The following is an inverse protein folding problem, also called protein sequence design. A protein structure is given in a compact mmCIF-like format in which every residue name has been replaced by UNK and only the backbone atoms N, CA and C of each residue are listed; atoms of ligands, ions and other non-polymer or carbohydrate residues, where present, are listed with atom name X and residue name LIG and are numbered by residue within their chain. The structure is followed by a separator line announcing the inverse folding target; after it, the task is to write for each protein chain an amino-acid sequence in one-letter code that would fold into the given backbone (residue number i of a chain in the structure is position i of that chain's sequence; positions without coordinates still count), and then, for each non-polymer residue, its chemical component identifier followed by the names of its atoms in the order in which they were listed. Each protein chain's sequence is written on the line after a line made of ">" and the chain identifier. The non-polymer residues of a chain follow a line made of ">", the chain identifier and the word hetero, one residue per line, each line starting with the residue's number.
data_IF_069178956671
#
_entry.id   IF_069178956671
#
_cell.length_a   1.000
_cell.length_b   1.000
_cell.length_c   1.000
_cell.angle_alpha   90.00
_cell.angle_beta   90.00
_cell.angle_gamma   90.00
#
_symmetry.space_group_name_H-M   'P 1'
#
loop_
_entity.id
_entity.type
_entity.pdbx_description
1 polymer ?
#
# COMPACT_ATOMS: atom_id res chain seq x y z
N UNK A 1 -26.29 17.62 -81.33
CA UNK A 1 -26.45 18.43 -79.98
C UNK A 1 -25.89 16.75 -79.02
N UNK A 2 -25.45 16.67 -78.04
CA UNK A 2 -24.69 15.64 -77.56
C UNK A 2 -24.80 16.01 -75.72
N UNK A 3 -25.51 15.45 -75.14
CA UNK A 3 -26.01 15.32 -73.60
C UNK A 3 -24.62 14.64 -72.98
N UNK A 4 -23.99 15.52 -72.18
CA UNK A 4 -23.00 14.97 -71.18
C UNK A 4 -23.53 14.50 -69.99
N UNK A 5 -23.45 13.35 -69.46
CA UNK A 5 -24.51 13.00 -68.12
C UNK A 5 -23.17 12.58 -67.24
N UNK A 6 -23.30 13.96 -66.42
CA UNK A 6 -21.78 13.86 -65.15
C UNK A 6 -22.61 12.88 -64.30
N UNK A 7 -21.97 11.92 -64.03
CA UNK A 7 -21.94 10.91 -62.75
C UNK A 7 -21.06 11.64 -61.49
N UNK A 8 -22.35 11.46 -60.64
CA UNK A 8 -21.75 12.35 -59.39
C UNK A 8 -21.38 10.47 -58.20
N UNK A 9 -20.16 10.37 -57.96
CA UNK A 9 -19.76 9.73 -57.06
C UNK A 9 -19.96 9.70 -55.44
N UNK A 10 -20.60 9.44 -55.06
CA UNK A 10 -20.93 9.67 -53.55
C UNK A 10 -19.76 8.42 -53.15
N UNK A 11 -18.90 9.40 -52.41
CA UNK A 11 -17.60 8.55 -51.78
C UNK A 11 -18.24 8.51 -50.12
N UNK A 12 -18.55 7.17 -50.05
CA UNK A 12 -18.85 6.67 -48.49
C UNK A 12 -17.61 6.35 -47.81
N UNK A 13 -17.10 7.81 -47.17
CA UNK A 13 -16.36 7.88 -46.09
C UNK A 13 -16.81 6.91 -44.90
N UNK A 14 -16.24 5.37 -44.96
CA UNK A 14 -16.34 4.09 -43.73
C UNK A 14 -15.73 4.74 -42.63
N UNK A 15 -16.35 5.85 -41.67
CA UNK A 15 -15.81 6.24 -39.95
C UNK A 15 -15.01 4.64 -39.62
N UNK A 16 -14.22 3.95 -39.78
CA UNK A 16 -13.42 3.49 -38.89
C UNK A 16 -13.13 3.60 -37.69
N UNK A 17 -14.10 4.09 -36.75
CA UNK A 17 -14.60 4.24 -35.27
C UNK A 17 -13.59 3.05 -34.32
N UNK A 18 -12.09 3.14 -34.20
CA UNK A 18 -11.66 3.03 -33.32
C UNK A 18 -11.73 2.19 -31.83
N UNK A 19 -12.11 0.93 -31.81
CA UNK A 19 -13.07 0.83 -30.96
C UNK A 19 -12.31 1.65 -29.40
N UNK A 20 -12.57 2.25 -28.99
CA UNK A 20 -12.60 3.02 -27.36
C UNK A 20 -12.02 1.23 -26.57
N UNK A 21 -10.98 1.03 -26.11
CA UNK A 21 -10.35 -0.02 -25.32
C UNK A 21 -10.87 0.45 -24.12
N UNK A 22 -11.91 -0.18 -23.53
CA UNK A 22 -12.13 0.18 -21.88
C UNK A 22 -10.58 0.08 -21.45
N UNK A 23 -10.26 1.53 -20.77
CA UNK A 23 -9.03 1.35 -19.87
C UNK A 23 -9.33 0.94 -18.43
N UNK A 24 -9.68 -0.88 -18.38
CA UNK A 24 -9.24 -1.78 -17.10
C UNK A 24 -8.03 -1.38 -16.65
N UNK A 25 -8.27 -0.84 -15.03
CA UNK A 25 -7.46 -0.40 -14.31
C UNK A 25 -6.16 0.64 -14.07
N UNK A 26 -6.37 1.84 -15.01
CA UNK A 26 -5.25 2.45 -15.72
C UNK A 26 -4.54 2.00 -16.46
N UNK A 27 -4.37 0.94 -17.26
CA UNK A 27 -3.40 0.11 -18.08
C UNK A 27 -3.99 0.57 -19.16
N UNK A 28 -3.05 1.18 -20.50
CA UNK A 28 -3.15 1.16 -22.09
C UNK A 28 -3.06 0.03 -22.55
N UNK A 29 -4.16 -0.87 -22.54
CA UNK A 29 -3.98 -1.80 -23.76
C UNK A 29 -4.21 -3.34 -22.73
N UNK A 30 -3.96 -4.48 -23.39
CA UNK A 30 -4.05 -5.55 -22.74
C UNK A 30 -2.91 -5.68 -21.72
N UNK A 31 -3.51 -5.86 -19.84
CA UNK A 31 -2.71 -5.91 -18.98
C UNK A 31 -1.73 -7.30 -19.20
N UNK A 32 -0.48 -7.03 -19.07
CA UNK A 32 0.42 -8.26 -19.36
C UNK A 32 0.05 -8.91 -17.43
N UNK A 33 -0.46 -8.20 -16.64
CA UNK A 33 -0.30 -8.51 -15.49
C UNK A 33 -2.00 -9.59 -15.12
N UNK A 34 -2.16 -10.80 -14.58
CA UNK A 34 -3.28 -11.50 -13.97
C UNK A 34 -3.67 -11.57 -12.84
N UNK A 35 -4.87 -11.13 -12.40
CA UNK A 35 -5.44 -11.05 -11.12
C UNK A 35 -5.23 -12.36 -10.29
N UNK A 36 -4.78 -12.84 -9.10
CA UNK A 36 -5.10 -14.19 -8.84
C UNK A 36 -6.11 -14.01 -7.25
N UNK A 37 -7.68 -14.39 -7.50
CA UNK A 37 -8.34 -13.26 -6.87
C UNK A 37 -8.55 -14.62 -5.49
N UNK A 38 -8.44 -16.21 -5.80
CA UNK A 38 -9.48 -16.56 -5.28
C UNK A 38 -8.27 -17.62 -3.75
N UNK A 39 -7.07 -17.48 -4.34
CA UNK A 39 -6.15 -18.42 -3.04
C UNK A 39 -5.30 -18.08 -2.83
N UNK A 40 -4.33 -16.92 -3.53
CA UNK A 40 -3.03 -16.81 -2.95
C UNK A 40 -2.51 -16.55 -2.08
N UNK A 41 -3.06 -15.43 -1.35
CA UNK A 41 -2.87 -15.42 0.10
C UNK A 41 -3.90 -16.35 0.90
N UNK A 42 -2.73 -17.26 1.84
CA UNK A 42 -3.48 -18.57 2.31
C UNK A 42 -3.82 -17.81 3.58
N UNK A 43 -5.24 -18.26 4.07
CA UNK A 43 -5.40 -17.53 5.04
C UNK A 43 -5.04 -17.88 6.23
N UNK A 44 -4.52 -17.37 7.01
CA UNK A 44 -3.96 -17.59 8.64
C UNK A 44 -5.42 -17.42 9.69
N UNK A 45 -6.83 -17.55 8.92
CA UNK A 45 -7.91 -17.92 9.67
C UNK A 45 -7.91 -19.50 10.01
N UNK A 46 -7.08 -20.57 9.91
CA UNK A 46 -6.80 -21.77 10.88
C UNK A 46 -6.42 -21.52 11.85
N UNK A 47 -5.34 -20.23 12.46
CA UNK A 47 -5.01 -19.73 13.84
C UNK A 47 -6.01 -18.27 14.30
N UNK A 48 -7.09 -18.54 13.48
CA UNK A 48 -8.02 -17.42 14.25
C UNK A 48 -7.55 -16.26 13.96
N UNK A 49 -6.85 -15.71 13.16
CA UNK A 49 -6.09 -14.63 12.56
C UNK A 49 -7.19 -14.06 11.62
N UNK A 50 -7.30 -12.65 11.46
CA UNK A 50 -7.67 -12.12 9.96
C UNK A 50 -7.00 -10.85 9.59
N UNK A 51 -7.13 -10.60 8.53
CA UNK A 51 -6.35 -9.65 7.84
C UNK A 51 -7.06 -8.44 7.83
N UNK A 52 -6.22 -7.43 8.34
CA UNK A 52 -6.79 -5.84 8.07
C UNK A 52 -6.92 -5.33 7.06
N UNK A 53 -6.74 -4.00 7.27
CA UNK A 53 -6.41 -2.62 6.11
C UNK A 53 -4.84 -3.12 5.53
N UNK A 54 -4.24 -3.91 4.86
CA UNK A 54 -3.28 -3.73 4.13
C UNK A 54 -2.39 -2.50 3.61
N UNK A 55 -0.88 -1.97 4.14
CA UNK A 55 -1.08 -0.77 3.90
C UNK A 55 0.35 -0.40 3.15
N UNK A 56 1.27 -1.47 3.23
CA UNK A 56 2.60 -1.94 2.29
C UNK A 56 2.52 -3.36 2.35
N UNK A 57 3.29 -3.31 0.83
CA UNK A 57 4.27 -4.36 0.66
C UNK A 57 5.48 -4.65 0.14
N UNK A 58 6.53 -4.90 0.69
CA UNK A 58 8.06 -5.21 -0.01
C UNK A 58 8.74 -6.35 -0.51
N UNK A 59 8.93 -6.59 -1.56
CA UNK A 59 9.30 -7.82 -2.46
C UNK A 59 10.73 -7.76 -1.93
N UNK A 60 11.70 -8.82 -1.29
CA UNK A 60 12.58 -8.34 -1.10
C UNK A 60 13.24 -9.96 -1.92
N UNK A 61 12.54 -10.75 -1.95
CA UNK A 61 12.90 -12.40 -3.11
C UNK A 61 11.51 -13.14 -3.23
N UNK A 62 11.26 -13.76 -4.18
CA UNK A 62 10.19 -14.45 -3.96
C UNK A 62 9.73 -15.27 -3.01
N UNK A 63 11.15 -15.46 -2.09
CA UNK A 63 10.33 -16.35 -0.94
C UNK A 63 10.23 -15.60 0.31
N UNK A 64 10.46 -14.10 0.00
CA UNK A 64 10.38 -13.38 1.50
C UNK A 64 9.50 -12.45 0.90
N UNK A 65 8.64 -11.75 0.91
CA UNK A 65 7.47 -10.52 0.95
C UNK A 65 6.95 -10.17 2.29
N UNK A 66 7.51 -9.08 2.51
CA UNK A 66 7.29 -7.94 3.85
C UNK A 66 5.80 -7.85 3.24
N UNK A 67 4.58 -7.64 4.27
CA UNK A 67 3.33 -6.84 4.41
C UNK A 67 3.25 -6.52 5.41
N UNK A 68 2.76 -5.02 5.39
CA UNK A 68 2.54 -4.52 6.57
C UNK A 68 0.59 -4.03 6.45
N UNK A 69 0.01 -4.75 7.82
CA UNK A 69 -1.08 -4.20 7.52
C UNK A 69 -1.17 -2.98 9.23
N UNK A 70 -2.74 -2.67 8.64
CA UNK A 70 -3.39 -1.71 10.33
C UNK A 70 -3.70 -2.50 11.15
N UNK A 71 -3.14 -3.21 12.09
CA UNK A 71 -3.55 -4.34 12.42
C UNK A 71 -5.10 -5.40 11.96
N UNK A 72 -5.60 -6.16 12.82
CA UNK A 72 -6.50 -7.05 12.36
C UNK A 72 -7.47 -6.01 12.44
N UNK A 73 -8.78 -6.95 11.64
CA UNK A 73 -10.20 -6.12 11.48
C UNK A 73 -11.16 -7.16 10.73
N UNK A 74 -12.54 -7.33 11.35
CA UNK A 74 -12.88 -7.78 10.45
C UNK A 74 -13.84 -7.02 9.92
N UNK A 75 -14.19 -6.98 8.18
CA UNK A 75 -15.09 -5.76 7.77
C UNK A 75 -16.57 -6.78 7.66
N UNK A 76 -17.43 -5.49 7.88
CA UNK A 76 -18.51 -5.58 7.26
C UNK A 76 -18.86 -6.87 6.41
N UNK A 77 -20.02 -7.69 6.35
CA UNK A 77 -20.75 -8.19 4.98
C UNK A 77 -22.01 -8.35 5.07
N UNK A 78 -22.53 -7.41 3.88
CA UNK A 78 -22.18 -6.40 3.34
C UNK A 78 -21.63 -5.45 3.56
N UNK A 79 -20.81 -4.69 3.15
CA UNK A 79 -19.93 -3.36 3.33
C UNK A 79 -21.06 -1.89 3.47
N UNK A 80 -21.32 -1.65 4.80
CA UNK A 80 -22.29 -0.51 4.94
C UNK A 80 -22.32 0.09 3.39
N UNK A 81 -23.64 0.84 3.17
CA UNK A 81 -23.89 1.76 1.95
C UNK A 81 -23.08 2.72 2.20
N UNK A 82 -22.53 3.38 3.14
CA UNK A 82 -22.28 5.01 3.86
C UNK A 82 -20.92 5.33 3.14
N UNK A 83 -20.03 3.69 3.27
CA UNK A 83 -18.81 3.42 2.86
C UNK A 83 -18.29 2.87 1.94
N UNK A 84 -19.70 2.87 0.94
CA UNK A 84 -19.11 2.32 -0.56
C UNK A 84 -18.98 3.50 -1.77
N UNK A 85 -19.08 4.76 -1.14
CA UNK A 85 -18.51 6.03 -1.74
C UNK A 85 -16.98 6.03 -1.91
N UNK A 86 -15.93 5.67 -0.73
CA UNK A 86 -14.97 6.37 -0.13
C UNK A 86 -13.68 5.71 -0.85
N UNK A 87 -13.23 5.89 -1.60
CA UNK A 87 -12.10 5.62 -2.66
C UNK A 87 -10.51 5.87 -1.59
N UNK A 88 -9.92 4.91 -1.77
CA UNK A 88 -8.47 4.63 -0.60
C UNK A 88 -8.91 5.22 1.35
N UNK A 89 -9.65 5.59 1.35
CA UNK A 89 -10.08 5.82 3.26
C UNK A 89 -11.14 5.03 3.53
N UNK A 90 -12.04 3.93 2.80
CA UNK A 90 -12.58 3.14 3.00
C UNK A 90 -11.49 2.02 4.59
N UNK A 91 -10.52 2.05 4.12
CA UNK A 91 -10.30 1.23 5.41
C UNK A 91 -10.33 1.55 7.18
N UNK A 92 -10.08 3.00 6.76
CA UNK A 92 -9.86 3.53 7.83
C UNK A 92 -11.07 4.01 9.02
N UNK A 93 -12.11 4.66 7.34
CA UNK A 93 -13.43 4.66 8.38
C UNK A 93 -14.24 3.62 8.46
N UNK A 94 -14.36 2.55 7.73
CA UNK A 94 -14.61 1.37 8.10
C UNK A 94 -14.26 0.56 9.67
N UNK A 95 -12.65 0.75 9.38
CA UNK A 95 -12.07 0.36 10.88
C UNK A 95 -12.24 0.72 11.94
N UNK A 96 -12.57 1.81 12.11
CA UNK A 96 -12.64 3.26 13.39
C UNK A 96 -14.10 2.84 13.97
N UNK A 97 -13.77 2.33 15.30
CA UNK A 97 -15.05 1.94 15.98
C UNK A 97 -15.49 0.76 15.49
N UNK A 98 -14.65 -0.58 15.01
CA UNK A 98 -14.98 -1.66 14.56
C UNK A 98 -14.33 -2.48 15.62
N UNK A 99 -13.73 -2.01 16.47
CA UNK A 99 -12.60 -2.79 17.55
C UNK A 99 -11.29 -3.73 16.55
N UNK A 100 -10.86 -3.07 15.64
CA UNK A 100 -9.89 -3.10 15.47
C UNK A 100 -8.44 -3.30 16.55
N UNK A 101 -7.43 -4.39 16.31
CA UNK A 101 -7.06 -4.61 17.03
C UNK A 101 -5.59 -4.86 16.69
N UNK A 102 -4.49 -4.82 17.11
CA UNK A 102 -3.27 -4.17 16.64
C UNK A 102 -2.52 -4.93 16.97
N UNK A 103 -2.72 -6.09 16.41
CA UNK A 103 -2.39 -7.50 16.09
C UNK A 103 -1.55 -7.49 14.76
N UNK A 104 -0.62 -8.49 14.72
CA UNK A 104 0.31 -9.06 13.45
C UNK A 104 0.42 -7.78 12.19
N UNK A 105 0.63 -6.94 12.95
CA UNK A 105 0.84 -5.60 11.55
C UNK A 105 1.84 -6.02 10.70
N UNK A 106 2.99 -6.59 11.24
CA UNK A 106 3.93 -6.78 10.02
C UNK A 106 4.06 -8.49 10.49
N UNK A 107 3.63 -8.88 8.71
CA UNK A 107 4.50 -10.40 8.55
C UNK A 107 4.80 -10.76 6.98
N UNK A 108 5.48 -12.08 6.66
CA UNK A 108 6.12 -12.52 5.79
C UNK A 108 5.55 -13.42 5.31
N UNK A 109 5.41 -13.24 3.90
CA UNK A 109 4.96 -14.48 2.75
C UNK A 109 5.81 -14.88 1.76
N UNK A 110 5.56 -15.82 1.30
CA UNK A 110 6.17 -16.91 0.11
C UNK A 110 5.42 -16.10 -1.21
N UNK A 111 6.01 -16.72 -2.05
CA UNK A 111 5.32 -16.37 -3.30
C UNK A 111 3.83 -17.17 -3.79
N UNK A 112 3.53 -18.18 -2.88
CA UNK A 112 2.58 -18.72 -3.02
C UNK A 112 1.57 -18.93 -1.94
N UNK A 113 2.18 -17.31 -1.12
CA UNK A 113 1.00 -16.68 -0.50
C UNK A 113 0.92 -17.08 0.95
N UNK A 114 2.02 -18.25 1.34
CA UNK A 114 2.03 -18.99 2.96
C UNK A 114 2.47 -17.71 3.50
N UNK A 115 2.09 -17.96 5.21
CA UNK A 115 2.61 -17.15 5.87
C UNK A 115 3.64 -17.29 6.64
N UNK A 116 5.39 -16.94 6.30
CA UNK A 116 5.97 -17.58 7.13
C UNK A 116 6.79 -17.32 8.65
N UNK A 117 6.85 -15.61 8.65
CA UNK A 117 6.99 -15.10 9.79
C UNK A 117 5.61 -13.98 10.03
N UNK A 118 5.75 -14.32 11.54
CA UNK A 118 4.98 -12.84 12.13
C UNK A 118 5.54 -12.19 13.16
N UNK A 119 5.62 -11.14 13.24
CA UNK A 119 6.24 -9.99 13.84
C UNK A 119 5.32 -9.37 15.35
N UNK A 120 4.59 -10.19 15.73
CA UNK A 120 4.04 -10.23 16.80
C UNK A 120 4.34 -8.99 18.22
N UNK A 121 5.71 -9.52 18.47
CA UNK A 121 6.76 -8.80 19.28
C UNK A 121 6.95 -7.25 19.14
N UNK A 122 6.38 -6.66 17.72
CA UNK A 122 6.16 -5.32 17.72
C UNK A 122 5.24 -4.66 17.37
N UNK A 123 3.71 -5.53 17.92
CA UNK A 123 2.53 -4.96 17.74
C UNK A 123 2.07 -3.63 18.61
N UNK A 124 2.94 -3.80 19.80
CA UNK A 124 3.09 -2.65 20.66
C UNK A 124 3.46 -1.42 20.05
N UNK A 125 4.27 -1.32 19.39
CA UNK A 125 4.46 0.17 18.94
C UNK A 125 3.63 0.31 17.96
N UNK A 126 2.59 0.36 17.42
CA UNK A 126 1.39 0.55 16.74
C UNK A 126 0.13 1.07 17.75
N UNK A 127 -0.03 0.81 18.70
CA UNK A 127 -1.09 0.64 19.98
C UNK A 127 -1.62 2.49 20.23
N UNK A 128 -2.14 2.99 20.48
CA UNK A 128 -2.54 4.22 21.40
C UNK A 128 -2.34 5.06 20.37
N UNK A 129 -2.55 4.97 19.16
CA UNK A 129 -2.20 5.99 18.38
C UNK A 129 -4.34 6.03 17.59
N UNK A 130 -4.86 7.18 17.55
CA UNK A 130 -6.33 7.20 16.76
C UNK A 130 -5.68 7.58 15.29
N UNK A 131 -5.54 6.58 14.65
CA UNK A 131 -5.52 7.14 12.87
C UNK A 131 -5.07 5.93 12.22
N UNK A 132 -5.32 6.17 11.16
CA UNK A 132 -5.08 4.93 10.61
C UNK A 132 -3.45 3.94 10.59
N UNK A 133 -2.57 4.08 11.42
CA UNK A 133 -1.08 3.64 11.81
C UNK A 133 -0.20 3.11 10.70
N UNK A 134 0.39 2.24 10.39
CA UNK A 134 1.65 2.07 9.46
C UNK A 134 0.86 1.89 8.48
N UNK A 135 1.85 2.37 7.72
CA UNK A 135 1.59 3.18 6.42
C UNK A 135 2.39 2.86 4.54
N UNK A 136 4.10 2.58 5.05
CA UNK A 136 4.97 1.78 4.03
C UNK A 136 5.71 0.99 4.90
N UNK A 137 6.37 -0.50 4.29
CA UNK A 137 7.44 -1.09 4.40
C UNK A 137 8.48 -0.99 3.73
N UNK A 138 9.52 -0.75 3.86
CA UNK A 138 10.39 -0.71 2.78
C UNK A 138 12.00 -1.06 3.28
N UNK A 139 12.44 -1.72 2.15
CA UNK A 139 14.24 -1.73 2.35
C UNK A 139 15.03 -0.86 1.65
N UNK A 140 15.93 -0.59 1.87
CA UNK A 140 16.92 0.41 1.25
C UNK A 140 17.78 -0.43 0.09
N UNK A 141 17.74 -0.91 -1.22
CA UNK A 141 18.34 -1.26 -1.86
C UNK A 141 19.82 -1.41 -2.07
N UNK A 142 20.46 -0.31 -1.41
CA UNK A 142 21.76 -0.24 -1.15
C UNK A 142 22.70 -0.50 0.04
N UNK A 143 21.95 -1.19 1.23
CA UNK A 143 22.30 -1.07 2.83
C UNK A 143 22.35 -3.23 2.19
N UNK A 144 23.28 -3.51 2.57
CA UNK A 144 23.83 -4.80 2.37
C UNK A 144 23.20 -6.18 4.01
N UNK A 145 22.92 -5.05 4.95
CA UNK A 145 21.86 -5.61 5.94
C UNK A 145 20.44 -5.62 5.83
N UNK A 146 19.80 -5.18 4.50
CA UNK A 146 18.66 -5.23 4.03
C UNK A 146 17.73 -5.14 5.32
N UNK A 147 18.20 -4.43 5.91
CA UNK A 147 17.49 -3.02 7.50
C UNK A 147 15.96 -2.90 6.75
N UNK A 148 14.63 -3.26 7.72
CA UNK A 148 13.49 -3.10 7.12
C UNK A 148 12.96 -1.74 8.09
N UNK A 149 12.66 -1.03 7.24
CA UNK A 149 11.94 0.35 7.43
C UNK A 149 10.55 -0.10 7.40
N UNK A 150 9.67 0.84 8.55
CA UNK A 150 8.48 0.72 8.62
C UNK A 150 7.91 2.30 8.87
N UNK A 151 7.25 3.02 8.30
CA UNK A 151 7.07 4.32 8.40
C UNK A 151 5.56 4.38 8.94
N UNK A 152 5.00 4.79 10.22
CA UNK A 152 3.84 4.63 10.72
C UNK A 152 3.50 6.44 10.60
N UNK A 153 2.51 6.90 9.98
CA UNK A 153 2.03 7.90 9.37
C UNK A 153 1.44 8.16 10.93
N UNK A 154 0.84 7.40 11.53
CA UNK A 154 -0.03 8.08 12.56
C UNK A 154 0.96 8.66 14.22
N UNK A 155 1.83 7.74 13.88
CA UNK A 155 3.35 7.60 14.89
C UNK A 155 3.99 8.80 14.86
N UNK A 156 3.66 9.00 13.52
CA UNK A 156 4.70 10.02 13.46
C UNK A 156 6.43 9.70 13.52
N UNK A 157 6.66 8.69 13.23
CA UNK A 157 8.00 8.16 13.45
C UNK A 157 8.19 7.02 11.92
N UNK A 158 9.44 6.47 11.90
CA UNK A 158 9.88 5.34 11.25
C UNK A 158 10.77 4.29 12.11
N UNK A 159 10.58 3.09 11.64
CA UNK A 159 11.11 2.76 12.66
C UNK A 159 12.32 1.35 11.94
N UNK A 160 12.85 1.29 12.34
CA UNK A 160 14.10 0.30 11.50
C UNK A 160 14.32 -0.77 12.41
N UNK A 161 14.19 -1.75 11.48
CA UNK A 161 14.62 -3.24 12.00
C UNK A 161 15.83 -4.25 11.82
N UNK A 162 16.13 -5.00 12.33
CA UNK A 162 17.01 -5.76 11.77
C UNK A 162 16.14 -6.42 10.49
N UNK A 163 17.25 -7.35 9.41
CA UNK A 163 16.19 -8.02 8.33
C UNK A 163 15.24 -9.09 9.07
N UNK A 164 15.69 -9.85 9.99
CA UNK A 164 14.83 -10.87 10.27
C UNK A 164 13.95 -10.63 11.72
N UNK A 165 13.71 -9.39 11.67
CA UNK A 165 12.75 -8.50 12.54
C UNK A 165 13.24 -9.31 14.20
N UNK A 166 14.07 -9.49 14.53
CA UNK A 166 14.32 -9.78 15.85
C UNK A 166 14.76 -8.47 16.66
N UNK A 167 15.25 -7.15 16.03
CA UNK A 167 15.58 -6.18 16.62
C UNK A 167 15.48 -4.69 15.83
N UNK A 168 14.46 -3.86 17.23
CA UNK A 168 14.53 -2.64 16.97
C UNK A 168 15.60 -1.66 16.64
N UNK A 169 16.50 -1.43 15.56
CA UNK A 169 18.10 -1.13 15.53
C UNK A 169 17.62 0.65 15.95
N UNK A 170 16.85 0.96 15.66
CA UNK A 170 17.02 2.41 15.28
C UNK A 170 15.47 3.03 15.32
N UNK A 171 15.07 4.16 15.63
CA UNK A 171 14.03 5.29 15.60
C UNK A 171 14.23 6.27 14.95
N UNK A 172 14.11 7.01 14.06
CA UNK A 172 13.80 8.68 13.60
C UNK A 172 12.32 9.04 13.69
N UNK A 173 12.34 10.18 14.44
CA UNK A 173 10.91 11.00 14.89
C UNK A 173 10.62 10.75 16.42
N UNK A 174 9.87 11.30 16.92
CA UNK A 174 9.32 10.57 18.32
C UNK A 174 7.75 10.41 18.25
N UNK A 175 7.57 9.10 18.85
CA UNK A 175 6.42 8.65 19.02
C UNK A 175 5.34 9.81 19.13
N UNK A 176 4.16 9.76 18.14
CA UNK A 176 2.98 10.43 18.94
C UNK A 176 3.54 12.54 18.88
N UNK A 177 4.85 12.58 18.56
CA UNK A 177 4.86 14.27 18.17
C UNK A 177 5.12 14.37 17.16
N UNK A 178 3.94 15.48 16.35
CA UNK A 178 3.84 15.89 15.00
C UNK A 178 4.54 17.71 15.49
N UNK A 179 5.45 17.81 14.66
CA UNK A 179 6.11 18.75 14.59
C UNK A 179 6.93 19.19 13.35
N UNK A 180 7.41 20.19 12.91
CA UNK A 180 7.89 20.82 11.48
C UNK A 180 8.86 21.06 11.58
N UNK A 181 10.25 20.35 12.50
CA UNK A 181 11.42 21.18 12.58
C UNK A 181 12.66 19.62 12.12
N UNK A 182 13.62 19.78 12.46
CA UNK A 182 14.92 18.91 11.92
C UNK A 182 14.81 17.80 12.87
N UNK A 183 14.09 17.03 13.58
CA UNK A 183 13.84 16.05 14.42
C UNK A 183 12.50 15.31 14.41
N UNK A 184 11.41 15.71 13.70
CA UNK A 184 10.17 15.19 13.86
C UNK A 184 9.55 15.47 12.67
N UNK A 185 8.21 14.80 12.55
CA UNK A 185 7.64 14.52 11.28
C UNK A 185 6.18 14.74 11.93
N UNK A 186 5.40 15.11 10.45
CA UNK A 186 3.46 15.41 11.00
C UNK A 186 3.43 14.63 9.88
N UNK A 187 2.95 13.21 9.91
CA UNK A 187 2.37 12.39 8.97
C UNK A 187 3.08 11.46 7.72
N UNK A 188 4.66 11.29 8.16
CA UNK A 188 5.48 10.66 6.86
C UNK A 188 4.40 9.52 6.19
N UNK A 189 4.76 9.46 4.80
CA UNK A 189 4.11 8.69 4.14
C UNK A 189 5.34 7.42 3.57
N UNK A 190 6.66 7.81 3.04
CA UNK A 190 6.97 6.92 2.52
C UNK A 190 8.55 7.59 2.52
N UNK A 191 9.21 6.67 2.48
CA UNK A 191 10.76 7.05 2.07
C UNK A 191 11.62 6.13 1.07
N UNK A 192 12.54 7.21 0.63
CA UNK A 192 13.01 7.28 -0.60
C UNK A 192 15.04 6.59 -0.14
N UNK A 193 15.80 6.22 -0.94
CA UNK A 193 17.12 5.69 -0.76
C UNK A 193 17.71 6.31 -1.94
N UNK A 194 19.19 6.74 -1.37
CA UNK A 194 19.71 7.18 -2.09
C UNK A 194 21.03 6.44 -2.40
N UNK A 195 21.63 6.23 -3.28
CA UNK A 195 23.34 5.49 -3.76
C UNK A 195 24.52 5.83 -2.55
N UNK A 196 24.17 7.29 -2.23
CA UNK A 196 25.11 7.63 -0.98
C UNK A 196 24.96 7.53 0.23
N UNK A 197 24.21 7.08 0.73
CA UNK A 197 23.46 6.53 1.94
C UNK A 197 22.12 7.56 2.19
N UNK A 198 21.93 8.28 2.12
CA UNK A 198 20.92 9.43 2.23
C UNK A 198 20.30 9.07 1.82
N UNK A 199 18.84 9.14 2.20
CA UNK A 199 17.36 9.11 1.81
C UNK A 199 16.70 10.37 2.12
N UNK A 200 15.38 10.39 1.59
CA UNK A 200 14.52 10.86 1.69
C UNK A 200 12.95 10.58 1.85
N UNK A 201 11.83 11.69 2.88
CA UNK A 201 11.18 11.29 3.31
C UNK A 201 10.17 12.15 2.72
N UNK A 202 9.06 11.77 2.26
CA UNK A 202 7.52 12.02 2.31
C UNK A 202 7.15 12.61 3.56
N UNK A 203 6.83 13.79 3.77
CA UNK A 203 6.39 14.04 4.93
C UNK A 203 5.47 15.33 4.69
N UNK A 204 3.99 14.78 4.16
CA UNK A 204 3.42 16.18 3.96
C UNK A 204 1.77 15.86 4.52
N UNK A 205 1.36 14.63 4.82
CA UNK A 205 0.21 14.63 4.59
C UNK A 205 -0.42 15.34 5.96
N UNK A 206 0.61 15.69 7.12
CA UNK A 206 0.11 16.56 8.51
C UNK A 206 0.49 18.06 8.30
N UNK A 207 0.67 18.13 6.64
CA UNK A 207 1.09 20.07 6.94
C UNK A 207 2.32 20.65 6.91
N UNK A 208 3.30 19.64 6.69
CA UNK A 208 4.85 19.80 6.93
C UNK A 208 5.05 20.37 5.59
N UNK A 209 4.83 19.07 4.10
CA UNK A 209 4.82 19.87 3.07
C UNK A 209 5.90 20.13 2.66
N UNK A 210 6.59 18.99 3.20
CA UNK A 210 8.40 18.96 2.82
C UNK A 210 8.20 17.48 2.25
N UNK A 211 9.74 17.26 1.65
CA UNK A 211 10.72 15.87 1.56
C UNK A 211 12.25 16.25 2.16
#
# INVERSE_FOLDING_TARGET
>A
MKHSKLLAGIILGSVIGSPVLAQDSGVIGPSPYDFNTDTWLQPWAEAGQTFGGTSGVHVESQDRIFVLQRGETELPSPIPPEYTNFAGSMGWNVLRGRGRVWENCIYVIDSDGNVLEVWDQWDHLFVGTDGPGPHRIRQNPYDEEKRVWVIDETGNIIYIFSNDGSTLLQTIGEKNVAAKDEYHFNKPQDVAFLPDGKFLVADGLGGNNRI
#
